data_IF_647453616569
#
_entry.id   IF_647453616569
#
_cell.length_a   1.000
_cell.length_b   1.000
_cell.length_c   1.000
_cell.angle_alpha   90.00
_cell.angle_beta   90.00
_cell.angle_gamma   90.00
#
_symmetry.space_group_name_H-M   'P 1'
#
loop_
_entity.id
_entity.type
_entity.pdbx_description
1 polymer ?
#
# COMPACT_ATOMS: atom_id res chain seq x y z
N UNK A 1 -1.75 18.44 -35.40
CA UNK A 1 -1.06 18.87 -33.91
C UNK A 1 -1.13 17.22 -32.96
N UNK A 2 -0.05 16.32 -32.86
CA UNK A 2 -0.05 15.19 -31.82
C UNK A 2 0.55 15.72 -30.86
N UNK A 3 -0.36 15.81 -30.30
CA UNK A 3 0.17 15.64 -28.15
C UNK A 3 0.65 14.65 -27.78
N UNK A 4 1.52 14.10 -28.07
CA UNK A 4 2.28 13.20 -27.62
C UNK A 4 2.41 12.91 -25.91
N UNK A 5 1.87 12.47 -25.38
CA UNK A 5 2.21 12.61 -23.50
C UNK A 5 2.98 11.99 -23.30
N UNK A 6 4.43 12.68 -23.16
CA UNK A 6 5.77 12.14 -22.71
C UNK A 6 5.89 11.74 -21.23
N UNK A 7 4.80 11.80 -20.75
CA UNK A 7 4.74 11.31 -19.52
C UNK A 7 4.78 9.55 -19.39
N UNK A 8 5.78 8.51 -19.47
CA UNK A 8 5.21 7.35 -19.27
C UNK A 8 5.04 7.21 -17.41
N UNK A 9 3.96 6.63 -16.97
CA UNK A 9 3.59 6.71 -15.49
C UNK A 9 4.77 5.47 -15.05
N UNK A 10 4.86 5.94 -13.54
CA UNK A 10 6.01 4.83 -12.53
C UNK A 10 4.91 4.79 -11.52
N UNK A 11 4.82 2.84 -11.53
CA UNK A 11 4.18 2.93 -10.31
C UNK A 11 4.63 2.25 -8.97
N UNK A 12 5.04 3.04 -7.36
CA UNK A 12 5.20 2.98 -6.46
C UNK A 12 4.58 1.00 -5.90
N UNK A 13 5.43 -0.37 -6.01
CA UNK A 13 4.21 -1.42 -5.05
C UNK A 13 5.02 -0.89 -3.26
N UNK A 14 4.24 -0.08 -2.45
CA UNK A 14 4.63 -0.05 -1.35
C UNK A 14 4.56 -1.43 -0.11
N UNK A 15 3.72 -2.54 -0.80
CA UNK A 15 3.35 -3.42 -0.26
C UNK A 15 3.12 -4.89 -1.43
N UNK A 16 4.28 -5.51 -1.69
CA UNK A 16 4.15 -6.39 -2.72
C UNK A 16 3.68 -7.55 -2.12
N UNK A 17 4.87 -7.85 -0.72
CA UNK A 17 4.88 -9.53 -0.16
C UNK A 17 3.25 -10.26 0.41
N UNK A 18 2.65 -9.53 0.19
CA UNK A 18 1.03 -9.61 0.29
C UNK A 18 0.39 -10.68 -1.11
N UNK A 19 0.95 -9.97 -2.27
CA UNK A 19 0.34 -10.75 -3.31
C UNK A 19 0.59 -11.94 -3.56
N UNK A 20 2.46 -12.60 -2.74
CA UNK A 20 2.46 -13.89 -3.61
C UNK A 20 3.28 -13.64 -4.42
N UNK A 21 4.18 -14.91 -5.04
CA UNK A 21 5.21 -14.80 -5.68
C UNK A 21 4.91 -14.42 -7.37
N UNK A 22 4.02 -14.79 -7.72
CA UNK A 22 3.55 -15.00 -9.30
C UNK A 22 2.32 -13.66 -9.30
N UNK A 23 1.36 -13.08 -8.76
CA UNK A 23 0.66 -12.08 -8.72
C UNK A 23 0.79 -10.86 -9.45
N UNK A 24 2.10 -10.90 -9.38
CA UNK A 24 2.83 -8.84 -9.95
C UNK A 24 3.06 -9.30 -11.18
N UNK A 25 3.01 -10.66 -11.61
CA UNK A 25 3.70 -11.04 -12.81
C UNK A 25 2.92 -10.50 -14.05
N UNK A 26 1.57 -10.17 -13.91
CA UNK A 26 0.64 -9.74 -14.68
C UNK A 26 1.12 -8.07 -15.03
N UNK A 27 1.03 -7.58 -13.65
CA UNK A 27 0.91 -5.98 -13.38
C UNK A 27 2.08 -5.89 -14.04
N UNK A 28 3.40 -6.41 -14.31
CA UNK A 28 4.83 -5.65 -14.54
C UNK A 28 4.81 -5.99 -15.97
N UNK A 29 4.15 -7.04 -16.60
CA UNK A 29 3.94 -7.01 -18.23
C UNK A 29 3.19 -6.33 -18.56
N UNK A 30 2.03 -5.74 -18.46
CA UNK A 30 1.35 -4.49 -18.91
C UNK A 30 1.99 -3.45 -18.65
N UNK A 31 2.83 -3.27 -16.97
CA UNK A 31 3.32 -1.76 -16.76
C UNK A 31 4.91 -1.93 -16.40
N UNK A 32 5.70 -2.08 -17.53
CA UNK A 32 7.08 -1.92 -17.13
C UNK A 32 7.60 -1.61 -16.13
N UNK A 33 7.40 0.23 -15.78
CA UNK A 33 7.71 0.64 -15.02
C UNK A 33 7.47 0.63 -13.83
N UNK A 34 7.47 -0.41 -12.91
CA UNK A 34 6.63 -0.66 -11.43
C UNK A 34 8.11 -1.34 -10.76
N UNK A 35 8.15 -0.11 -9.95
CA UNK A 35 8.91 -0.34 -8.64
C UNK A 35 8.54 -0.96 -7.40
N UNK A 36 9.75 -1.84 -6.88
CA UNK A 36 9.45 -2.53 -5.66
C UNK A 36 9.82 -1.38 -4.38
N UNK A 37 9.70 -2.07 -3.18
CA UNK A 37 10.74 -1.59 -1.99
C UNK A 37 11.91 -1.62 -2.36
N UNK A 38 12.74 -2.70 -2.96
CA UNK A 38 13.98 -2.70 -2.78
C UNK A 38 14.49 -1.74 -3.51
N UNK A 39 13.74 -1.43 -5.03
CA UNK A 39 13.86 0.47 -5.80
C UNK A 39 13.47 1.15 -5.66
N UNK A 40 13.67 1.39 -4.35
CA UNK A 40 13.38 2.50 -3.41
C UNK A 40 14.54 3.48 -3.50
N UNK A 41 15.60 2.97 -2.93
CA UNK A 41 16.93 3.79 -2.68
C UNK A 41 17.85 2.92 -3.14
N UNK A 42 19.06 3.28 -3.25
CA UNK A 42 20.04 2.05 -3.26
C UNK A 42 20.13 1.00 -1.52
N UNK A 43 20.93 -0.73 -2.14
CA UNK A 43 20.68 -1.66 -0.76
C UNK A 43 21.65 -0.81 0.48
N UNK A 44 22.49 0.06 0.39
CA UNK A 44 23.09 -0.06 1.56
C UNK A 44 22.14 1.65 2.28
N UNK A 45 21.15 2.19 1.93
CA UNK A 45 20.22 2.91 1.86
C UNK A 45 18.95 2.22 2.91
N UNK A 46 18.56 1.46 2.22
CA UNK A 46 17.80 0.54 2.91
C UNK A 46 17.83 -1.33 4.43
N UNK A 47 19.22 -1.29 3.87
CA UNK A 47 19.49 -1.66 4.70
C UNK A 47 19.59 -1.47 6.63
N UNK A 48 19.54 -0.39 6.91
CA UNK A 48 19.30 0.38 8.05
C UNK A 48 17.64 -0.06 8.83
N UNK A 49 16.85 -0.29 7.54
CA UNK A 49 15.13 -0.25 8.05
C UNK A 49 14.88 -1.79 7.70
N UNK A 50 15.31 -2.36 6.85
CA UNK A 50 14.98 -3.72 6.79
C UNK A 50 14.79 -4.51 7.93
N UNK A 51 15.15 -4.55 9.38
CA UNK A 51 14.70 -5.10 10.46
C UNK A 51 13.80 -4.31 11.15
N UNK A 52 13.72 -2.93 10.80
CA UNK A 52 12.23 -2.36 11.09
C UNK A 52 11.53 -2.05 10.50
N UNK A 53 10.59 -2.85 10.37
CA UNK A 53 9.33 -2.24 9.83
C UNK A 53 8.53 -1.18 9.84
N UNK A 54 8.49 -0.65 11.39
CA UNK A 54 8.06 0.79 11.65
C UNK A 54 8.80 2.31 10.72
N UNK A 55 10.14 1.57 10.30
CA UNK A 55 10.89 2.54 9.44
C UNK A 55 10.79 2.77 8.28
N UNK A 56 10.60 1.18 7.81
CA UNK A 56 10.30 0.97 6.20
C UNK A 56 8.59 1.93 5.90
N UNK A 57 8.22 1.74 7.54
CA UNK A 57 6.25 2.67 7.22
C UNK A 57 6.79 3.65 6.96
N UNK A 58 7.55 4.69 7.51
CA UNK A 58 7.43 5.59 7.66
C UNK A 58 8.26 6.17 5.73
N UNK A 59 9.13 5.48 5.56
CA UNK A 59 9.50 5.30 4.10
C UNK A 59 8.41 5.34 3.31
N UNK A 60 7.45 4.43 3.11
CA UNK A 60 6.09 4.35 2.06
C UNK A 60 5.50 5.28 2.44
N UNK A 61 5.17 6.20 3.69
CA UNK A 61 4.46 6.75 3.62
C UNK A 61 4.69 8.23 2.82
N UNK A 62 6.15 8.55 2.94
CA UNK A 62 6.86 9.84 2.42
C UNK A 62 6.45 9.42 0.59
N UNK A 63 6.79 8.22 0.30
CA UNK A 63 6.44 7.72 -1.18
C UNK A 63 5.08 8.33 -1.60
N UNK A 64 3.68 7.25 -0.68
CA UNK A 64 2.55 7.79 -0.53
C UNK A 64 2.30 9.16 -0.84
N UNK A 65 3.07 9.82 -0.11
CA UNK A 65 2.54 11.79 0.24
C UNK A 65 3.21 12.21 -1.17
N UNK A 66 4.50 12.00 -1.38
CA UNK A 66 5.10 12.75 -2.29
C UNK A 66 4.71 12.15 -4.03
N UNK A 67 3.76 10.93 -4.06
CA UNK A 67 3.30 10.70 -5.13
C UNK A 67 2.46 11.70 -5.97
N UNK A 68 2.19 11.28 -7.51
CA UNK A 68 1.27 12.61 -7.64
C UNK A 68 -0.28 12.10 -7.59
N UNK A 69 -0.41 10.66 -7.40
CA UNK A 69 -1.50 9.78 -7.39
C UNK A 69 -1.40 8.47 -6.39
N UNK A 70 -1.94 8.62 -5.15
CA UNK A 70 -2.15 7.25 -3.94
C UNK A 70 -3.25 6.68 -4.07
N UNK A 71 -2.78 5.01 -4.62
CA UNK A 71 -4.09 4.16 -4.56
C UNK A 71 -3.77 3.33 -3.66
N UNK A 72 -4.97 3.33 -2.39
CA UNK A 72 -5.13 2.21 -1.95
C UNK A 72 -6.10 1.35 -1.82
N UNK A 73 -6.27 -0.12 -1.31
CA UNK A 73 -7.07 -1.04 -1.38
C UNK A 73 -7.85 -1.31 -0.35
N UNK A 74 -7.59 -0.67 1.01
CA UNK A 74 -7.98 -0.89 2.16
C UNK A 74 -7.98 0.18 2.77
N UNK A 75 -9.07 1.04 3.72
CA UNK A 75 -8.87 1.93 4.47
C UNK A 75 -8.67 2.05 6.22
N UNK A 76 -7.52 1.87 6.01
CA UNK A 76 -6.66 1.50 7.23
C UNK A 76 -5.65 2.69 7.71
N UNK A 77 -4.82 2.59 8.82
CA UNK A 77 -4.47 3.50 9.22
C UNK A 77 -3.19 4.56 8.35
N UNK A 78 -2.82 3.67 7.91
CA UNK A 78 -1.73 4.47 6.70
C UNK A 78 -2.78 4.71 5.36
N UNK A 79 -4.09 4.78 5.14
CA UNK A 79 -4.70 5.40 3.82
C UNK A 79 -4.78 6.74 4.68
N UNK A 80 -6.05 6.73 5.72
CA UNK A 80 -6.32 7.81 6.46
C UNK A 80 -5.27 8.88 6.46
N UNK A 81 -3.62 8.27 6.78
CA UNK A 81 -3.17 9.36 7.47
C UNK A 81 -2.47 9.92 6.25
N UNK A 82 -2.18 9.21 5.07
CA UNK A 82 -1.84 10.03 3.53
C UNK A 82 -3.09 11.06 3.11
N UNK A 83 -4.65 10.33 3.21
CA UNK A 83 -5.39 10.90 2.63
C UNK A 83 -5.57 12.64 3.24
N UNK A 84 -5.32 12.28 4.62
CA UNK A 84 -5.63 13.39 5.35
C UNK A 84 -4.44 14.75 5.08
N UNK A 85 -3.14 14.06 5.24
CA UNK A 85 -2.02 14.66 4.87
C UNK A 85 -2.29 15.16 2.93
N UNK A 86 -2.16 15.26 2.46
CA UNK A 86 -2.62 15.16 1.22
C UNK A 86 -3.66 16.27 0.88
N UNK A 87 -4.54 15.84 1.54
CA UNK A 87 -6.04 16.59 1.29
C UNK A 87 -5.53 18.36 2.25
N UNK A 88 -4.40 18.26 3.38
CA UNK A 88 -4.25 19.29 3.84
C UNK A 88 -3.30 20.28 3.29
N UNK A 89 -2.43 19.53 2.31
CA UNK A 89 -0.99 20.49 1.52
C UNK A 89 -1.42 20.95 0.27
N UNK A 90 -2.85 21.23 0.36
CA UNK A 90 -3.53 21.69 -1.71
C UNK A 90 -4.14 20.36 -2.04
N UNK A 91 -4.51 19.39 -1.30
CA UNK A 91 -5.65 18.79 -2.19
C UNK A 91 -4.60 18.20 -3.46
N UNK A 92 -4.27 16.74 -3.43
CA UNK A 92 -3.13 15.97 -3.76
C UNK A 92 -4.13 14.69 -4.06
N UNK A 93 -4.29 14.46 -5.35
CA UNK A 93 -5.50 12.80 -5.85
C UNK A 93 -4.90 11.71 -4.95
N UNK A 94 -6.02 11.00 -4.22
CA UNK A 94 -5.88 9.56 -3.67
C UNK A 94 -6.81 8.81 -4.66
N UNK A 95 -7.33 7.47 -4.59
CA UNK A 95 -8.03 6.87 -5.45
C UNK A 95 -8.08 5.59 -4.79
N UNK A 96 -9.65 4.66 -4.41
CA UNK A 96 -9.74 3.73 -4.07
C UNK A 96 -10.71 3.49 -4.97
N UNK A 97 -9.81 1.91 -5.46
CA UNK A 97 -10.94 0.83 -6.55
C UNK A 97 -11.75 0.22 -5.85
N UNK A 98 -12.60 0.48 -6.21
CA UNK A 98 -13.81 -0.57 -5.89
C UNK A 98 -13.13 -2.21 -5.84
N UNK A 99 -13.05 -2.81 -4.02
CA UNK A 99 -12.46 -3.96 -4.06
C UNK A 99 -13.55 -4.34 -4.79
N UNK A 100 -12.96 -5.31 -5.55
CA UNK A 100 -13.90 -6.59 -5.75
C UNK A 100 -13.74 -7.77 -5.11
N UNK A 101 -13.89 -8.27 -3.62
CA UNK A 101 -13.69 -8.94 -3.14
C UNK A 101 -13.96 -9.11 -1.48
N UNK A 102 -15.09 -9.60 -0.90
CA UNK A 102 -15.32 -9.82 0.62
C UNK A 102 -14.26 -9.49 1.32
N UNK A 103 -14.42 -8.73 2.19
CA UNK A 103 -13.34 -8.41 3.33
C UNK A 103 -13.17 -10.15 4.02
N UNK A 104 -11.84 -10.46 4.20
CA UNK A 104 -11.52 -11.68 4.66
C UNK A 104 -11.22 -11.53 5.55
N UNK A 105 -12.08 -12.41 6.11
CA UNK A 105 -12.35 -12.91 8.35
C UNK A 105 -10.91 -13.11 8.08
N UNK A 106 -10.23 -12.21 8.98
CA UNK A 106 -9.03 -12.37 9.74
C UNK A 106 -8.83 -14.21 10.60
N UNK A 107 -7.91 -15.12 10.15
CA UNK A 107 -7.65 -15.74 10.75
C UNK A 107 -6.79 -16.12 12.01
N UNK A 108 -6.86 -16.26 12.86
CA UNK A 108 -5.91 -16.64 14.19
C UNK A 108 -4.77 -17.03 13.36
N UNK A 109 -3.72 -16.59 13.49
CA UNK A 109 -2.54 -16.64 12.96
C UNK A 109 -1.60 -18.01 14.39
N UNK A 110 -0.87 -18.85 13.62
CA UNK A 110 0.02 -19.62 15.11
C UNK A 110 1.15 -18.56 15.68
N UNK A 111 1.39 -17.33 14.86
CA UNK A 111 2.04 -16.36 15.45
C UNK A 111 1.74 -15.08 15.57
N UNK A 112 2.08 -14.10 16.44
CA UNK A 112 1.81 -13.03 16.62
C UNK A 112 2.49 -12.26 15.90
N UNK A 113 1.31 -11.18 15.22
CA UNK A 113 1.57 -10.54 13.77
C UNK A 113 3.04 -9.43 14.15
N UNK A 114 4.20 -9.49 13.09
CA UNK A 114 4.77 -8.99 13.41
C UNK A 114 4.71 -7.63 12.38
N UNK A 115 3.48 -7.38 11.77
CA UNK A 115 2.65 -6.35 10.65
C UNK A 115 2.51 -5.38 11.58
N UNK A 116 2.97 -4.13 11.85
CA UNK A 116 2.79 -2.52 12.30
C UNK A 116 1.27 -2.29 12.17
N UNK A 117 1.35 -2.00 13.63
CA UNK A 117 -0.19 -0.94 13.20
C UNK A 117 -0.55 -0.16 12.47
N UNK A 118 0.63 0.35 11.36
CA UNK A 118 0.26 1.44 10.86
C UNK A 118 -0.13 0.70 9.43
N UNK A 119 0.05 -0.34 9.61
CA UNK A 119 -1.05 -1.39 8.15
C UNK A 119 -1.71 -2.29 8.44
N UNK A 120 -1.90 -2.06 9.46
CA UNK A 120 -2.94 -2.89 9.84
C UNK A 120 -4.53 -2.52 10.00
N UNK A 121 -4.88 -3.35 9.23
CA UNK A 121 -6.86 -3.28 9.10
C UNK A 121 -7.30 -2.90 10.32
N UNK A 122 -7.97 -2.00 10.80
CA UNK A 122 -8.44 -1.40 11.89
C UNK A 122 -9.55 -2.47 11.72
N UNK A 123 -10.28 -3.10 11.11
CA UNK A 123 -11.54 -3.81 11.23
C UNK A 123 -11.19 -5.27 11.82
N UNK A 124 -11.24 -5.73 13.12
CA UNK A 124 -10.82 -6.30 14.08
C UNK A 124 -11.79 -7.90 12.86
N UNK A 125 -11.42 -8.73 12.74
CA UNK A 125 -12.28 -9.92 12.59
C UNK A 125 -13.37 -10.26 13.77
N UNK A 126 -14.89 -9.70 13.69
CA UNK A 126 -15.57 -10.08 14.11
C UNK A 126 -15.79 -8.84 15.66
N UNK A 127 -17.08 -7.65 14.76
CA UNK A 127 -18.29 -6.92 15.65
C UNK A 127 -19.42 -7.77 14.76
N UNK A 128 -19.85 -7.96 13.87
CA UNK A 128 -20.80 -9.03 13.89
C UNK A 128 -20.72 -9.94 14.03
N UNK A 129 -21.11 -10.36 15.30
CA UNK A 129 -22.11 -11.72 16.33
C UNK A 129 -23.27 -11.07 15.60
N UNK A 130 -23.57 -11.82 14.51
CA UNK A 130 -25.03 -12.23 13.84
C UNK A 130 -25.60 -13.52 15.17
N UNK A 131 -26.09 -12.87 15.88
CA UNK A 131 -27.04 -13.65 17.30
C UNK A 131 -28.10 -14.07 16.14
N UNK A 132 -27.62 -15.29 15.90
CA UNK A 132 -28.82 -16.27 15.36
C UNK A 132 -30.24 -16.42 16.17
N UNK A 133 -31.40 -15.74 15.35
CA UNK A 133 -32.65 -15.88 15.85
C UNK A 133 -33.52 -16.92 15.04
#
# INVERSE_FOLDING_TARGET
MKWTILHTPRFTLLRERIYGKNSLAALIAEYPNVLTHSDLAREEELEPFKPFQNKLAAIHYTVALESDVFVYTFDGNMAKAVQGHKTFKGYRKSLNPDRQGAPHKRQPGLHRKTEEAFYANPYPGCICSKTEK
#
